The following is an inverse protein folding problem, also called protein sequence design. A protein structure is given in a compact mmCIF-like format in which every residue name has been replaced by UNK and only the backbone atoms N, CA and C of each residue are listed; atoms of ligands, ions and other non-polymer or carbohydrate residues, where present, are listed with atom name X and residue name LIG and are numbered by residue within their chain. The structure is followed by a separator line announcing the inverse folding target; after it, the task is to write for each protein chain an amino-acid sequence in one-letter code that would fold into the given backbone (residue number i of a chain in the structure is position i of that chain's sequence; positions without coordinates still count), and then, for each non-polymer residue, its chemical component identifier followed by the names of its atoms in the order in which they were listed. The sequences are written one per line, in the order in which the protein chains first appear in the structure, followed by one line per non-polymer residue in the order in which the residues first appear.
data_IF_875297170397
#
_entry.id   IF_875297170397
#
_cell.length_a   1.000
_cell.length_b   1.000
_cell.length_c   1.000
_cell.angle_alpha   90.00
_cell.angle_beta   90.00
_cell.angle_gamma   90.00
#
_symmetry.space_group_name_H-M   'P 1'
#
loop_
_entity.id
_entity.type
_entity.pdbx_description
1 polymer ?
#
# COMPACT_ATOMS: atom_id res chain seq x y z
N UNK A 1 23.69 7.69 5.15
CA UNK A 1 22.34 7.98 4.71
C UNK A 1 21.73 7.57 3.41
N UNK A 2 21.30 6.60 3.42
CA UNK A 2 20.28 5.93 2.13
C UNK A 2 19.51 7.37 1.65
N UNK A 3 19.12 7.39 0.38
CA UNK A 3 18.40 8.35 -0.18
C UNK A 3 17.21 7.50 -0.85
N UNK A 4 15.99 8.11 -0.91
CA UNK A 4 15.15 6.85 -1.58
C UNK A 4 14.90 8.42 -2.86
N UNK A 5 15.51 7.77 -3.56
CA UNK A 5 15.63 8.96 -4.97
C UNK A 5 14.87 9.50 -5.82
N UNK A 6 13.95 8.75 -6.04
CA UNK A 6 12.44 8.38 -6.82
C UNK A 6 11.02 7.50 -5.77
N UNK A 7 9.96 7.64 -5.98
CA UNK A 7 8.90 7.58 -5.85
C UNK A 7 8.05 7.48 -7.27
N UNK A 8 7.47 6.51 -7.79
CA UNK A 8 6.56 6.20 -8.67
C UNK A 8 5.13 5.77 -8.43
N UNK A 9 4.40 5.62 -9.09
CA UNK A 9 3.12 4.99 -8.76
C UNK A 9 2.34 4.68 -10.26
N UNK A 10 1.48 3.40 -10.56
CA UNK A 10 0.59 2.69 -11.17
C UNK A 10 -0.33 2.28 -10.88
N UNK A 11 -1.71 2.76 -11.70
CA UNK A 11 -2.91 2.09 -11.34
C UNK A 11 -3.46 1.75 -12.73
N UNK A 12 -4.21 0.25 -12.15
CA UNK A 12 -5.11 -0.42 -13.29
C UNK A 12 -6.31 0.33 -13.78
N UNK A 13 -6.68 0.10 -14.86
CA UNK A 13 -7.07 0.82 -16.33
C UNK A 13 -8.73 0.90 -15.69
N UNK A 14 -9.18 0.38 -14.70
CA UNK A 14 -10.80 0.68 -14.17
C UNK A 14 -10.93 0.98 -13.08
N UNK A 15 -11.41 2.28 -12.96
CA UNK A 15 -11.38 3.13 -12.11
C UNK A 15 -13.11 3.11 -11.73
N UNK A 16 -13.37 2.78 -10.65
CA UNK A 16 -15.04 2.29 -9.95
C UNK A 16 -15.11 3.68 -9.30
N UNK A 17 -16.55 4.52 -9.19
CA UNK A 17 -16.91 4.64 -8.56
C UNK A 17 -17.35 4.64 -7.18
N UNK A 18 -17.16 4.84 -5.91
CA UNK A 18 -17.75 4.20 -4.45
C UNK A 18 -19.16 4.00 -4.56
N UNK A 19 -20.18 5.10 -4.72
CA UNK A 19 -21.15 4.61 -5.45
C UNK A 19 -21.48 3.33 -5.96
N UNK A 20 -20.98 3.10 -7.23
CA UNK A 20 -21.21 2.13 -8.23
C UNK A 20 -20.88 1.29 -7.55
N UNK A 21 -19.65 0.95 -6.90
CA UNK A 21 -19.28 0.00 -6.01
C UNK A 21 -20.35 -0.28 -4.66
N UNK A 22 -21.15 0.71 -3.82
CA UNK A 22 -21.90 0.11 -2.92
C UNK A 22 -23.21 -0.22 -3.83
N UNK A 23 -23.55 -0.06 -4.59
CA UNK A 23 -24.59 -0.52 -5.88
C UNK A 23 -24.38 -2.33 -6.11
N UNK A 24 -23.37 -2.22 -6.72
CA UNK A 24 -23.00 -3.52 -6.84
C UNK A 24 -22.72 -4.75 -5.11
N UNK A 25 -22.08 -3.88 -4.32
CA UNK A 25 -21.81 -4.89 -2.87
C UNK A 25 -23.41 -5.13 -2.38
N UNK A 26 -24.44 -3.93 -2.57
CA UNK A 26 -25.82 -3.98 -2.00
C UNK A 26 -26.42 -5.16 -2.87
N UNK A 27 -26.04 -4.97 -4.12
CA UNK A 27 -27.12 -6.29 -4.65
C UNK A 27 -26.48 -7.31 -4.12
N UNK A 28 -25.08 -7.74 -3.95
CA UNK A 28 -24.85 -9.44 -3.87
C UNK A 28 -25.05 -9.82 -2.35
N UNK A 29 -24.75 -8.80 -1.58
CA UNK A 29 -24.36 -8.99 -0.27
C UNK A 29 -26.06 -8.67 0.72
N UNK A 30 -27.02 -7.85 0.23
CA UNK A 30 -28.17 -7.93 0.62
C UNK A 30 -29.19 -9.05 0.80
N UNK A 31 -29.97 -9.32 1.69
CA UNK A 31 -30.94 -10.17 1.66
C UNK A 31 -32.35 -8.89 1.63
N UNK A 32 -32.40 -8.16 2.38
CA UNK A 32 -33.35 -7.13 2.69
C UNK A 32 -32.94 -5.58 2.35
N UNK A 33 -34.08 -4.91 1.64
CA UNK A 33 -33.89 -3.64 1.06
C UNK A 33 -33.20 -2.95 2.40
N UNK A 34 -33.36 -2.98 3.63
CA UNK A 34 -32.93 -2.05 4.81
C UNK A 34 -31.63 -2.61 4.99
N UNK A 35 -30.80 -3.92 4.60
CA UNK A 35 -29.55 -3.91 4.69
C UNK A 35 -28.99 -3.31 2.93
N UNK A 36 -29.14 -3.39 1.89
CA UNK A 36 -29.05 -2.77 0.98
C UNK A 36 -29.34 -1.35 0.94
N UNK A 37 -29.78 -0.40 1.64
CA UNK A 37 -30.07 0.82 1.56
C UNK A 37 -28.61 1.51 3.06
N UNK A 38 -28.45 -0.18 4.26
CA UNK A 38 -27.29 0.01 4.79
C UNK A 38 -26.26 0.14 4.66
N UNK A 39 -25.73 -0.96 3.61
CA UNK A 39 -24.65 -0.72 2.75
C UNK A 39 -24.20 0.25 1.93
N UNK A 40 -25.21 1.09 1.26
CA UNK A 40 -25.16 2.23 0.37
C UNK A 40 -24.35 3.30 1.34
N UNK A 41 -25.34 3.56 2.62
CA UNK A 41 -24.71 5.12 3.39
C UNK A 41 -22.97 4.41 3.94
N UNK A 42 -22.65 3.14 4.68
CA UNK A 42 -21.46 2.40 4.49
C UNK A 42 -20.66 3.38 3.56
N UNK A 43 -20.76 2.76 2.48
CA UNK A 43 -20.35 3.26 1.27
C UNK A 43 -19.74 4.73 1.20
N UNK A 44 -21.07 5.85 1.16
CA UNK A 44 -21.16 6.86 1.17
C UNK A 44 -20.12 7.53 2.33
N UNK A 45 -19.85 7.00 3.20
CA UNK A 45 -19.61 7.38 3.98
C UNK A 45 -18.02 6.96 5.22
N UNK A 46 -17.61 6.47 3.42
CA UNK A 46 -16.12 5.55 4.00
C UNK A 46 -15.31 6.80 3.94
N UNK A 47 -14.99 7.51 3.29
CA UNK A 47 -13.96 8.89 2.97
C UNK A 47 -13.46 8.57 1.85
N UNK A 48 -14.20 7.70 0.90
CA UNK A 48 -13.51 7.36 -0.64
C UNK A 48 -14.30 7.91 -1.73
N UNK A 49 -13.66 8.24 -2.43
CA UNK A 49 -14.39 8.99 -3.80
C UNK A 49 -14.53 7.80 -4.87
N UNK A 50 -13.76 7.31 -5.22
CA UNK A 50 -13.18 6.16 -6.37
C UNK A 50 -11.87 5.23 -5.53
N UNK A 51 -12.16 3.92 -6.55
CA UNK A 51 -10.99 3.19 -6.54
C UNK A 51 -10.56 2.61 -7.67
N UNK A 52 -9.37 1.72 -7.58
CA UNK A 52 -8.99 1.32 -9.18
C UNK A 52 -8.94 -0.26 -9.02
N UNK A 53 -9.44 -0.97 -9.97
CA UNK A 53 -9.45 -2.14 -9.79
C UNK A 53 -8.84 -2.95 -11.09
N UNK A 54 -8.13 -4.03 -11.35
CA UNK A 54 -7.69 -4.64 -12.56
C UNK A 54 -9.27 -5.44 -13.39
N UNK A 55 -10.29 -5.76 -12.16
CA UNK A 55 -11.68 -6.04 -12.77
C UNK A 55 -12.42 -4.99 -12.84
N UNK A 56 -13.24 -4.96 -14.44
CA UNK A 56 -13.90 -4.58 -14.90
C UNK A 56 -15.39 -4.48 -14.17
N UNK A 57 -15.88 -5.75 -13.89
CA UNK A 57 -16.89 -6.19 -13.36
C UNK A 57 -17.79 -5.57 -12.23
N UNK A 58 -16.99 -4.27 -11.42
CA UNK A 58 -17.66 -3.86 -10.07
C UNK A 58 -18.40 -3.03 -10.34
N UNK A 59 -18.38 -2.65 -12.01
CA UNK A 59 -18.97 -1.09 -13.12
C UNK A 59 -19.60 -1.55 -14.01
N UNK A 60 -19.97 -2.56 -14.65
CA UNK A 60 -20.03 -3.35 -15.74
C UNK A 60 -21.78 -4.20 -15.55
N UNK A 61 -22.40 -4.25 -16.64
CA UNK A 61 -23.46 -4.93 -16.77
C UNK A 61 -23.09 -6.71 -16.46
N UNK A 62 -24.11 -7.30 -16.14
CA UNK A 62 -24.09 -8.87 -16.35
C UNK A 62 -23.57 -9.80 -17.13
N UNK A 63 -24.40 -9.14 -17.97
CA UNK A 63 -23.17 -9.70 -19.48
C UNK A 63 -21.78 -9.20 -19.76
N UNK A 64 -21.42 -7.92 -19.61
CA UNK A 64 -20.06 -8.01 -19.85
C UNK A 64 -18.96 -7.97 -18.86
N UNK A 65 -19.25 -9.15 -17.84
CA UNK A 65 -18.30 -9.45 -16.44
C UNK A 65 -17.85 -10.68 -17.41
N UNK A 66 -16.31 -10.49 -17.07
CA UNK A 66 -15.19 -10.54 -17.18
C UNK A 66 -14.40 -11.85 -16.45
N UNK A 67 -14.63 -11.54 -15.77
CA UNK A 67 -13.82 -11.82 -13.62
C UNK A 67 -14.89 -13.02 -13.08
N UNK A 68 -16.17 -12.12 -12.64
CA UNK A 68 -17.11 -12.99 -12.21
C UNK A 68 -17.77 -13.86 -13.37
N UNK A 69 -18.61 -14.86 -13.17
CA UNK A 69 -19.45 -15.55 -13.54
C UNK A 69 -20.93 -14.76 -13.92
N UNK A 70 -21.54 -14.68 -14.74
CA UNK A 70 -22.47 -13.99 -15.60
C UNK A 70 -23.93 -14.17 -14.77
N UNK A 71 -23.37 -15.18 -13.80
CA UNK A 71 -24.72 -15.56 -12.88
C UNK A 71 -25.51 -14.18 -12.01
N UNK A 72 -26.93 -14.64 -11.26
CA UNK A 72 -27.20 -13.98 -10.66
C UNK A 72 -26.41 -13.63 -9.52
N UNK A 73 -25.89 -14.76 -8.79
CA UNK A 73 -25.36 -14.69 -7.31
C UNK A 73 -24.01 -14.25 -7.35
N UNK A 74 -23.05 -14.22 -8.82
CA UNK A 74 -21.86 -14.62 -8.71
C UNK A 74 -21.26 -16.26 -8.70
N UNK A 75 -22.07 -17.08 -8.34
CA UNK A 75 -21.81 -18.37 -8.13
C UNK A 75 -21.74 -19.26 -10.02
N UNK A 76 -20.26 -20.07 -9.66
CA UNK A 76 -19.63 -20.72 -8.71
C UNK A 76 -18.75 -19.42 -8.83
N UNK A 77 -17.91 -18.79 -7.29
CA UNK A 77 -17.22 -18.21 -7.28
C UNK A 77 -15.76 -18.22 -7.86
N UNK A 78 -14.70 -17.93 -8.45
CA UNK A 78 -13.62 -17.99 -8.78
C UNK A 78 -12.83 -18.36 -7.43
N UNK A 79 -12.01 -19.54 -8.28
CA UNK A 79 -11.07 -20.49 -7.35
C UNK A 79 -9.75 -19.76 -7.36
N UNK A 80 -9.43 -20.27 -5.90
CA UNK A 80 -8.04 -19.54 -5.76
C UNK A 80 -6.99 -19.25 -6.70
N UNK A 81 -7.09 -20.81 -8.06
CA UNK A 81 -6.31 -21.07 -8.59
C UNK A 81 -6.50 -19.90 -9.67
N UNK A 82 -8.16 -19.69 -10.16
CA UNK A 82 -8.42 -18.69 -11.23
C UNK A 82 -7.82 -17.37 -10.71
N UNK A 83 -7.71 -16.60 -9.56
CA UNK A 83 -7.44 -15.47 -9.05
C UNK A 83 -6.13 -15.51 -9.39
N UNK A 84 -5.09 -16.51 -8.89
CA UNK A 84 -3.97 -16.35 -9.09
C UNK A 84 -3.31 -16.47 -10.56
N UNK A 85 -3.93 -17.21 -11.44
CA UNK A 85 -3.90 -16.76 -12.59
C UNK A 85 -4.17 -15.27 -13.49
N UNK A 86 -4.97 -14.98 -12.58
CA UNK A 86 -5.25 -13.12 -12.67
C UNK A 86 -4.92 -12.38 -12.48
N UNK A 87 -4.02 -12.63 -11.18
CA UNK A 87 -2.90 -11.95 -10.32
C UNK A 87 -1.41 -11.67 -11.44
N UNK A 88 -1.30 -13.35 -11.62
CA UNK A 88 0.19 -13.44 -12.81
C UNK A 88 0.03 -12.34 -14.15
N UNK A 89 -1.34 -12.54 -15.05
CA UNK A 89 -1.45 -11.77 -15.75
C UNK A 89 -1.68 -10.38 -15.81
N UNK A 90 -2.02 -9.52 -14.38
CA UNK A 90 -2.62 -8.05 -14.09
C UNK A 90 -1.26 -7.62 -13.38
N UNK A 91 -0.46 -8.31 -12.66
CA UNK A 91 0.33 -7.91 -11.41
C UNK A 91 1.36 -7.05 -12.66
N UNK A 92 2.16 -7.96 -13.38
CA UNK A 92 3.42 -7.51 -14.04
C UNK A 92 3.53 -6.29 -14.96
N UNK A 93 2.56 -6.02 -15.97
CA UNK A 93 2.40 -4.63 -16.44
C UNK A 93 2.31 -3.44 -15.92
N UNK A 94 1.66 -3.54 -14.34
CA UNK A 94 1.59 -2.24 -13.25
C UNK A 94 2.72 -2.22 -12.93
N UNK A 95 3.27 -3.22 -12.23
CA UNK A 95 4.78 -3.52 -11.23
C UNK A 95 5.81 -2.59 -12.95
N UNK A 96 6.02 -3.09 -13.97
CA UNK A 96 6.90 -2.25 -15.05
C UNK A 96 6.26 -0.98 -15.02
N UNK A 97 5.29 -0.47 -15.44
CA UNK A 97 4.64 0.56 -15.28
C UNK A 97 5.42 1.98 -14.36
N UNK A 98 4.84 1.11 -13.31
CA UNK A 98 5.51 1.68 -11.67
C UNK A 98 7.06 1.87 -12.11
N UNK A 99 7.67 0.66 -12.26
CA UNK A 99 9.08 0.63 -12.14
C UNK A 99 9.92 1.89 -13.57
N UNK A 100 9.45 1.97 -14.94
CA UNK A 100 10.12 2.40 -16.06
C UNK A 100 9.74 3.97 -15.38
N UNK A 101 8.31 4.69 -14.48
CA UNK A 101 8.59 5.81 -14.57
C UNK A 101 9.25 6.18 -13.31
N UNK A 102 9.48 5.38 -12.47
CA UNK A 102 10.11 5.40 -10.77
C UNK A 102 12.40 5.52 -11.61
N UNK A 103 12.35 4.78 -12.64
CA UNK A 103 13.79 5.10 -12.86
C UNK A 103 14.48 5.94 -14.04
N UNK A 104 12.93 6.56 -14.23
CA UNK A 104 13.34 7.46 -15.22
C UNK A 104 14.51 8.94 -15.16
N UNK A 105 15.36 9.05 -16.09
CA UNK A 105 16.04 10.19 -15.87
C UNK A 105 17.02 9.82 -14.59
N UNK A 106 16.84 8.87 -13.82
CA UNK A 106 17.63 8.30 -12.75
C UNK A 106 18.45 7.01 -12.92
N UNK A 107 18.34 6.20 -13.11
CA UNK A 107 19.59 5.23 -13.34
C UNK A 107 18.71 4.57 -14.67
N UNK A 108 20.20 3.71 -15.22
CA UNK A 108 19.64 2.28 -16.64
C UNK A 108 18.88 1.43 -15.55
N UNK A 109 18.27 0.36 -16.40
CA UNK A 109 17.85 -0.95 -15.84
C UNK A 109 18.89 -1.89 -15.83
N UNK A 110 20.08 -1.39 -16.33
CA UNK A 110 21.41 -2.95 -16.40
C UNK A 110 22.19 -2.43 -14.86
N UNK A 111 21.80 -0.74 -14.37
CA UNK A 111 22.38 -0.20 -13.61
C UNK A 111 21.80 -1.06 -11.40
N UNK A 112 20.23 -1.23 -11.88
CA UNK A 112 20.20 -2.16 -10.71
C UNK A 112 20.72 -3.08 -9.95
N UNK A 113 21.11 -3.24 -9.01
CA UNK A 113 21.73 -4.42 -8.43
C UNK A 113 21.19 -5.33 -7.33
N UNK A 114 19.59 -4.51 -6.96
CA UNK A 114 19.06 -4.94 -6.05
C UNK A 114 17.37 -4.66 -6.67
N UNK A 115 16.74 -6.41 -6.63
CA UNK A 115 15.44 -5.93 -6.27
C UNK A 115 14.61 -6.46 -5.43
N UNK A 116 13.64 -5.44 -4.58
CA UNK A 116 12.83 -6.04 -3.37
C UNK A 116 11.10 -6.13 -4.02
N UNK A 117 10.83 -6.91 -4.12
CA UNK A 117 9.20 -7.15 -4.57
C UNK A 117 8.29 -7.73 -3.69
N UNK A 118 7.57 -6.90 -3.21
CA UNK A 118 6.55 -6.74 -2.32
C UNK A 118 4.99 -7.33 -2.69
N UNK A 119 4.28 -8.47 -2.03
CA UNK A 119 2.86 -8.24 -2.74
C UNK A 119 2.35 -8.88 -1.44
N UNK A 120 1.24 -9.07 -1.20
CA UNK A 120 0.17 -9.72 -0.04
C UNK A 120 -1.16 -10.59 -0.90
N UNK A 121 -1.20 -10.42 -2.24
CA UNK A 121 -2.19 -10.53 -3.29
C UNK A 121 -2.13 -11.61 -4.40
N UNK A 122 -0.77 -12.02 -4.13
CA UNK A 122 -0.33 -12.91 -5.09
C UNK A 122 0.65 -13.90 -4.82
N UNK A 123 0.86 -15.05 -5.27
CA UNK A 123 1.98 -16.22 -4.94
C UNK A 123 2.00 -17.13 -5.95
N UNK A 124 2.90 -17.23 -6.40
CA UNK A 124 4.29 -18.37 -7.60
C UNK A 124 5.65 -18.33 -7.46
N UNK A 125 5.71 -19.31 -7.91
CA UNK A 125 6.84 -19.62 -8.04
C UNK A 125 7.61 -20.73 -9.43
N UNK A 126 8.27 -19.79 -10.42
CA UNK A 126 8.56 -18.69 -10.35
C UNK A 126 8.20 -17.45 -9.48
N UNK A 127 8.44 -16.22 -9.30
CA UNK A 127 7.81 -15.11 -8.62
C UNK A 127 7.89 -14.22 -9.30
N UNK A 128 6.88 -13.01 -9.04
CA UNK A 128 6.88 -11.87 -10.31
C UNK A 128 8.26 -11.31 -10.63
N UNK A 129 9.16 -11.30 -9.03
CA UNK A 129 10.47 -10.64 -8.82
C UNK A 129 11.28 -11.53 -10.32
N UNK A 130 11.14 -12.45 -10.69
CA UNK A 130 11.65 -13.23 -11.73
C UNK A 130 10.94 -12.89 -13.06
N UNK A 131 9.84 -12.23 -13.42
CA UNK A 131 8.99 -11.71 -14.64
C UNK A 131 9.50 -10.56 -14.90
N UNK A 132 10.06 -9.57 -13.38
CA UNK A 132 10.63 -8.35 -13.52
C UNK A 132 11.76 -8.36 -14.23
N UNK A 133 12.63 -9.34 -13.72
CA UNK A 133 13.75 -9.55 -14.41
C UNK A 133 13.83 -9.75 -15.86
N UNK A 134 13.31 -10.77 -16.24
CA UNK A 134 13.05 -11.02 -17.79
C UNK A 134 12.76 -9.74 -18.57
N UNK A 135 11.50 -8.88 -17.84
CA UNK A 135 10.65 -8.49 -18.77
C UNK A 135 11.97 -6.93 -18.66
N UNK A 136 12.52 -6.43 -17.67
CA UNK A 136 12.87 -5.63 -17.89
C UNK A 136 14.30 -5.86 -18.27
N UNK A 137 15.11 -7.00 -18.55
CA UNK A 137 16.41 -7.47 -18.91
C UNK A 137 17.26 -6.90 -18.04
N UNK A 138 17.03 -7.41 -16.50
CA UNK A 138 17.76 -6.95 -15.65
C UNK A 138 19.10 -8.23 -15.50
N UNK A 139 20.52 -7.45 -14.93
CA UNK A 139 21.08 -8.52 -14.95
C UNK A 139 20.91 -9.87 -13.69
N UNK A 140 21.07 -11.16 -14.60
CA UNK A 140 20.92 -12.41 -13.98
C UNK A 140 21.56 -12.46 -12.96
N UNK A 141 21.96 -11.74 -12.35
CA UNK A 141 22.82 -12.06 -11.16
C UNK A 141 22.51 -11.13 -10.13
N UNK A 142 21.58 -10.48 -10.49
CA UNK A 142 20.56 -9.47 -9.45
C UNK A 142 19.99 -9.96 -8.14
N UNK A 143 20.64 -9.75 -7.04
CA UNK A 143 20.28 -9.93 -6.09
C UNK A 143 18.57 -9.85 -5.31
N UNK A 144 17.93 -10.12 -5.62
CA UNK A 144 16.47 -10.34 -5.35
C UNK A 144 15.91 -10.81 -3.77
N UNK A 145 15.05 -10.32 -3.42
CA UNK A 145 14.24 -10.40 -2.46
C UNK A 145 12.44 -10.24 -2.21
N UNK A 146 11.78 -11.21 -2.04
CA UNK A 146 10.45 -11.28 -1.95
C UNK A 146 9.70 -11.40 -0.63
N UNK A 147 9.31 -9.95 -0.40
CA UNK A 147 8.43 -9.74 0.67
C UNK A 147 7.02 -10.31 0.69
N UNK A 148 6.49 -10.99 1.33
CA UNK A 148 5.09 -11.87 0.85
C UNK A 148 4.19 -11.48 2.16
N UNK A 149 2.79 -11.72 2.46
CA UNK A 149 1.85 -11.51 3.53
C UNK A 149 2.20 -10.87 4.38
N UNK A 150 2.93 -9.77 4.25
CA UNK A 150 3.08 -9.15 5.55
C UNK A 150 2.32 -7.91 5.63
N UNK A 151 1.41 -7.27 4.51
CA UNK A 151 0.60 -6.58 5.02
C UNK A 151 0.75 -5.42 4.49
N UNK A 152 -0.30 -3.75 4.64
CA UNK A 152 0.16 -2.61 4.68
C UNK A 152 1.10 -2.21 4.83
N UNK A 153 2.27 -2.72 6.01
CA UNK A 153 3.25 -1.85 6.11
C UNK A 153 4.45 -2.30 5.57
N UNK A 154 3.90 -3.72 4.80
CA UNK A 154 5.19 -3.94 3.97
C UNK A 154 5.80 -3.02 3.44
N UNK A 155 5.72 -2.44 2.63
CA UNK A 155 6.55 -1.35 1.72
C UNK A 155 7.52 -0.41 2.59
N UNK A 156 7.01 -0.04 4.17
CA UNK A 156 8.12 0.55 4.89
C UNK A 156 9.07 -0.44 5.22
N UNK A 157 9.26 -1.66 5.26
CA UNK A 157 9.61 -3.30 5.59
C UNK A 157 10.68 -3.21 4.31
N UNK A 158 10.54 -2.68 3.15
CA UNK A 158 11.36 -3.37 1.73
C UNK A 158 12.13 -2.04 2.03
N UNK A 159 11.65 -0.84 2.38
CA UNK A 159 12.66 0.61 2.35
C UNK A 159 13.49 0.00 3.58
N UNK A 160 12.89 -0.37 4.57
CA UNK A 160 14.39 -0.48 6.21
C UNK A 160 15.10 -1.74 5.33
N UNK A 161 14.54 -2.85 4.51
CA UNK A 161 15.82 -3.57 3.83
C UNK A 161 16.42 -3.03 3.01
N UNK A 162 16.00 -2.17 2.12
CA UNK A 162 16.99 -1.01 0.86
C UNK A 162 17.54 -0.25 1.68
N UNK A 163 17.66 0.37 2.98
CA UNK A 163 18.72 1.17 3.44
C UNK A 163 19.62 0.36 4.19
N UNK A 164 19.08 -0.76 4.73
CA UNK A 164 20.44 -1.88 5.32
C UNK A 164 21.30 -2.33 4.08
N UNK A 165 20.85 -2.73 2.82
CA UNK A 165 21.80 -3.07 1.94
C UNK A 165 22.64 -1.55 1.40
N UNK A 166 21.72 -0.28 1.36
CA UNK A 166 22.85 0.68 0.93
C UNK A 166 24.02 1.16 1.77
N UNK A 167 24.12 0.65 3.32
CA UNK A 167 23.91 1.08 4.11
C UNK A 167 25.79 0.25 4.12
N UNK A 168 25.57 -1.18 3.74
CA UNK A 168 26.80 -2.49 3.68
C UNK A 168 27.37 -2.38 2.31
N UNK A 169 26.62 -1.65 1.37
CA UNK A 169 26.71 -1.93 0.09
C UNK A 169 27.11 -0.71 -0.81
N UNK A 170 28.45 0.13 -1.10
CA UNK A 170 28.19 1.42 -1.67
C UNK A 170 27.63 1.69 -2.88
N UNK A 171 28.11 0.78 -3.32
CA UNK A 171 27.87 0.59 -5.07
C UNK A 171 25.91 0.10 -5.31
N UNK A 172 25.57 -0.23 -3.42
CA UNK A 172 24.23 -0.37 -4.29
C UNK A 172 22.86 0.35 -4.63
N UNK A 173 22.02 0.20 -6.09
CA UNK A 173 21.25 0.99 -6.18
C UNK A 173 20.03 -0.26 -6.23
N UNK A 174 19.14 0.19 -5.38
CA UNK A 174 18.08 -0.84 -4.68
C UNK A 174 16.92 -0.92 -5.48
N UNK A 175 15.97 -1.33 -6.10
CA UNK A 175 14.51 -1.14 -6.61
C UNK A 175 13.88 -1.79 -6.12
N UNK A 176 12.69 -1.13 -5.35
CA UNK A 176 11.94 -1.66 -4.37
C UNK A 176 10.14 -1.38 -5.00
N UNK A 177 9.49 -2.59 -5.08
CA UNK A 177 8.56 -2.40 -6.08
C UNK A 177 7.65 -3.08 -4.76
N UNK A 178 6.22 -2.57 -5.11
CA UNK A 178 4.82 -3.09 -4.36
C UNK A 178 3.99 -3.25 -5.33
N UNK A 179 2.94 -4.10 -5.29
CA UNK A 179 1.99 -4.50 -5.94
C UNK A 179 0.49 -4.94 -5.03
N UNK A 180 -0.07 -4.74 -5.62
CA UNK A 180 -1.49 -5.65 -5.06
C UNK A 180 -2.28 -5.59 -5.80
N UNK A 181 -3.54 -6.39 -5.59
CA UNK A 181 -4.51 -6.71 -6.42
C UNK A 181 -5.42 -7.46 -5.38
N UNK A 182 -6.20 -6.37 -4.92
CA UNK A 182 -6.89 -6.87 -3.54
C UNK A 182 -8.03 -6.94 -3.89
N UNK A 183 -8.70 -6.65 -4.85
CA UNK A 183 -9.97 -6.63 -5.41
C UNK A 183 -10.65 -8.10 -6.22
N UNK A 184 -8.97 -8.79 -6.60
CA UNK A 184 -9.36 -9.81 -6.99
C UNK A 184 -10.08 -11.25 -5.91
N UNK A 185 -9.63 -10.88 -4.41
CA UNK A 185 -9.95 -11.59 -3.20
C UNK A 185 -11.27 -11.44 -2.89
N UNK A 186 -12.39 -10.29 -3.62
CA UNK A 186 -13.47 -10.15 -3.37
C UNK A 186 -14.29 -11.35 -2.45
N UNK A 187 -14.81 -11.82 -1.53
CA UNK A 187 -15.31 -12.86 -0.89
C UNK A 187 -17.01 -12.53 -0.71
N UNK A 188 -18.53 -12.92 -1.06
CA UNK A 188 -19.54 -12.75 -0.40
C UNK A 188 -19.60 -13.45 0.65
N UNK A 189 -19.03 -12.82 1.80
CA UNK A 189 -18.96 -13.11 3.33
C UNK A 189 -19.88 -12.28 4.16
N UNK A 190 -21.53 -12.81 4.84
CA UNK A 190 -22.40 -11.71 5.06
C UNK A 190 -21.57 -11.79 6.43
N UNK A 191 -20.47 -11.54 6.78
CA UNK A 191 -20.17 -10.52 8.45
C UNK A 191 -19.36 -9.40 7.75
N UNK A 192 -19.33 -8.19 9.08
CA UNK A 192 -19.43 -6.83 9.18
C UNK A 192 -17.60 -6.69 8.46
N UNK A 193 -16.56 -7.45 9.22
CA UNK A 193 -15.26 -7.45 8.66
C UNK A 193 -14.85 -7.42 7.30
N UNK A 194 -16.15 -8.38 6.86
CA UNK A 194 -15.32 -8.59 5.36
C UNK A 194 -16.31 -7.50 4.76
N UNK A 195 -17.49 -7.14 4.85
CA UNK A 195 -18.38 -6.30 3.95
C UNK A 195 -17.40 -4.65 4.17
N UNK A 196 -16.45 -4.77 5.33
CA UNK A 196 -15.76 -3.02 5.84
C UNK A 196 -14.35 -3.26 4.63
N UNK A 197 -13.86 -4.55 4.71
CA UNK A 197 -12.70 -5.32 3.75
C UNK A 197 -13.14 -4.44 2.36
N UNK A 198 -13.93 -5.32 1.97
CA UNK A 198 -14.64 -5.12 0.39
C UNK A 198 -14.88 -3.61 0.28
N UNK A 199 -15.04 -2.64 1.08
CA UNK A 199 -15.38 -1.13 1.01
C UNK A 199 -14.23 -0.74 0.97
N UNK A 200 -12.82 -0.69 1.59
CA UNK A 200 -11.74 -0.11 1.88
C UNK A 200 -10.83 -0.34 0.70
N UNK A 201 -10.64 -1.93 0.27
CA UNK A 201 -9.53 -2.37 -0.14
C UNK A 201 -9.12 -2.10 -1.71
N UNK A 202 -8.75 -1.21 -2.42
CA UNK A 202 -8.29 -1.16 -3.95
C UNK A 202 -7.26 -2.21 -4.31
N UNK A 203 -6.58 -2.12 -5.77
CA UNK A 203 -5.89 -2.24 -6.83
C UNK A 203 -4.72 -1.27 -6.98
N UNK A 204 -3.53 -1.29 -7.04
CA UNK A 204 -1.97 -0.45 -7.38
C UNK A 204 -0.80 -0.90 -7.09
N UNK A 205 0.28 -0.35 -7.46
CA UNK A 205 1.16 -0.52 -7.56
C UNK A 205 2.47 0.76 -7.24
N UNK A 206 2.93 0.71 -6.78
CA UNK A 206 4.22 1.52 -6.62
C UNK A 206 6.16 1.00 -6.46
N UNK A 207 6.66 1.86 -7.29
CA UNK A 207 7.92 1.64 -7.06
C UNK A 207 8.60 2.92 -6.40
N UNK A 208 10.25 2.37 -5.58
CA UNK A 208 10.90 3.34 -5.20
C UNK A 208 12.71 3.05 -5.17
N UNK A 209 13.07 3.82 -5.82
CA UNK A 209 14.75 3.76 -5.92
C UNK A 209 15.45 4.37 -4.83
N UNK A 210 16.18 3.38 -3.87
CA UNK A 210 16.97 3.72 -3.04
C UNK A 210 18.60 3.63 -3.45
N UNK A 211 19.30 4.25 -3.17
CA UNK A 211 20.71 4.94 -3.42
C UNK A 211 21.45 4.98 -2.08
N UNK A 212 22.76 4.56 -1.95
CA UNK A 212 23.58 5.44 -1.17
C UNK A 212 23.82 6.74 -1.16
N UNK A 213 23.97 7.55 0.34
CA UNK A 213 24.02 8.82 -0.13
C UNK A 213 24.77 9.18 -1.01
N UNK A 214 26.28 8.76 -1.19
CA UNK A 214 26.94 9.38 -1.91
C UNK A 214 26.63 9.21 -3.93
N UNK A 215 26.01 7.82 -3.78
CA UNK A 215 25.59 7.66 -5.14
C UNK A 215 24.63 9.04 -5.08
N UNK A 216 23.78 9.57 -4.36
CA UNK A 216 22.36 10.53 -4.45
C UNK A 216 23.42 11.95 -4.94
N UNK A 217 24.33 12.24 -4.07
CA UNK A 217 25.05 13.31 -3.95
C UNK A 217 25.65 13.71 -5.41
N UNK A 218 26.56 12.17 -6.15
CA UNK A 218 27.17 12.16 -7.13
C UNK A 218 26.27 12.72 -8.74
N UNK A 219 25.08 12.51 -8.11
CA UNK A 219 24.27 12.91 -9.19
C UNK A 219 23.21 13.53 -9.11
N UNK A 220 23.17 14.25 -8.29
CA UNK A 220 22.29 15.33 -7.74
C UNK A 220 20.81 14.76 -7.78
N UNK A 221 20.85 13.31 -7.13
CA UNK A 221 19.56 13.02 -6.85
C UNK A 221 18.59 13.79 -5.87
N UNK A 222 17.58 14.41 -5.78
CA UNK A 222 17.14 15.10 -4.73
C UNK A 222 15.89 14.03 -4.38
N UNK A 223 15.26 13.97 -3.34
CA UNK A 223 14.35 13.05 -2.63
C UNK A 223 14.58 12.41 -0.92
N UNK A 224 13.93 11.63 -0.52
CA UNK A 224 14.29 11.78 0.99
C UNK A 224 15.27 10.57 1.63
N UNK A 225 16.39 11.42 2.12
CA UNK A 225 17.32 10.95 2.83
C UNK A 225 16.50 10.05 4.17
N UNK A 226 17.05 9.00 4.68
CA UNK A 226 16.46 8.43 4.89
C UNK A 226 16.97 8.16 7.02
N UNK A 227 16.52 8.27 7.61
CA UNK A 227 17.00 9.08 9.33
C UNK A 227 16.41 8.14 10.02
N UNK A 228 15.58 7.16 10.13
CA UNK A 228 15.71 5.85 11.01
C UNK A 228 14.29 5.31 11.05
N UNK A 229 13.92 3.94 11.25
CA UNK A 229 12.97 3.48 11.26
C UNK A 229 12.67 3.01 12.52
N UNK A 230 11.01 2.44 13.03
CA UNK A 230 11.25 2.08 14.37
C UNK A 230 9.99 1.09 13.86
N UNK A 231 9.73 -0.24 15.01
CA UNK A 231 8.95 -1.54 14.62
C UNK A 231 8.42 -1.60 16.10
N UNK A 232 7.31 -1.91 15.88
CA UNK A 232 6.42 -2.01 17.05
C UNK A 232 5.81 -3.28 16.89
N UNK A 233 5.26 -4.37 17.68
CA UNK A 233 3.64 -5.67 17.87
C UNK A 233 3.02 -5.31 18.87
N UNK A 234 1.98 -5.06 18.29
CA UNK A 234 0.47 -5.10 19.34
C UNK A 234 0.43 -6.47 19.50
N UNK A 235 0.48 -7.35 20.50
CA UNK A 235 0.22 -8.64 20.25
C UNK A 235 -1.02 -8.77 20.59
N UNK A 236 -1.89 -8.23 21.36
CA UNK A 236 -2.93 -8.36 21.64
C UNK A 236 -4.29 -7.85 20.25
N UNK A 237 -4.01 -7.80 19.39
CA UNK A 237 -4.14 -7.45 18.07
C UNK A 237 -3.68 -8.41 17.04
N UNK A 238 -3.33 -9.74 17.39
CA UNK A 238 -3.24 -10.79 16.33
C UNK A 238 -4.48 -10.71 15.80
N UNK A 239 -5.47 -11.13 16.30
CA UNK A 239 -6.51 -12.13 15.75
C UNK A 239 -7.36 -10.53 15.02
N UNK A 240 -7.49 -9.46 15.45
CA UNK A 240 -8.03 -8.06 15.13
C UNK A 240 -8.11 -7.78 13.41
N UNK A 241 -6.46 -8.24 12.54
CA UNK A 241 -6.03 -7.65 11.22
C UNK A 241 -5.41 -8.99 10.98
N UNK A 242 -5.94 -9.64 10.10
CA UNK A 242 -5.89 -11.06 9.57
C UNK A 242 -5.88 -11.18 8.01
N UNK A 243 -4.54 -11.96 7.42
CA UNK A 243 -5.03 -12.23 5.46
C UNK A 243 -4.12 -13.75 5.66
N UNK A 244 -5.86 -13.98 5.19
CA UNK A 244 -5.54 -16.04 5.66
C UNK A 244 -5.68 -16.63 4.06
N UNK A 245 -5.35 -17.62 3.41
CA UNK A 245 -5.02 -18.60 2.32
C UNK A 245 -6.65 -19.41 2.45
N UNK A 246 -7.69 -19.67 1.80
CA UNK A 246 -8.60 -20.44 1.34
C UNK A 246 -8.25 -21.02 0.26
N UNK A 247 -9.44 -22.43 0.48
CA UNK A 247 -9.58 -22.82 -1.16
C UNK A 247 -9.95 -21.57 -2.04
N UNK A 248 -10.98 -20.71 -1.51
CA UNK A 248 -11.77 -19.53 -2.33
C UNK A 248 -11.30 -18.53 -2.70
N UNK A 249 -9.52 -18.68 -1.85
CA UNK A 249 -9.08 -16.95 -2.21
C UNK A 249 -8.87 -16.24 -0.67
N UNK A 250 -7.91 -15.64 -0.68
CA UNK A 250 -7.49 -15.22 0.45
C UNK A 250 -8.77 -14.21 1.57
N UNK A 251 -8.76 -14.39 2.82
CA UNK A 251 -9.88 -14.06 3.34
C UNK A 251 -9.13 -12.92 4.27
N UNK A 252 -9.44 -11.73 4.23
CA UNK A 252 -9.40 -10.58 5.32
C UNK A 252 -10.46 -10.61 6.31
N UNK A 253 -10.11 -10.39 7.37
CA UNK A 253 -10.45 -10.07 8.82
C UNK A 253 -9.98 -8.58 9.04
N UNK A 254 -11.07 -7.86 9.13
CA UNK A 254 -10.56 -6.25 10.03
C UNK A 254 -11.70 -5.96 10.68
N UNK A 255 -11.04 -6.36 11.79
CA UNK A 255 -11.92 -6.10 13.52
C UNK A 255 -11.76 -4.90 13.30
N UNK A 256 -13.51 -4.00 13.83
CA UNK A 256 -13.61 -2.84 14.14
C UNK A 256 -13.40 -2.29 15.68
N UNK A 257 -12.36 -3.26 16.17
CA UNK A 257 -11.08 -2.81 17.42
C UNK A 257 -10.11 -2.36 16.86
N UNK A 258 -9.90 -2.53 15.64
CA UNK A 258 -8.47 -2.08 15.20
C UNK A 258 -7.67 -0.32 15.51
N UNK A 259 -8.86 0.61 15.34
CA UNK A 259 -9.00 1.84 15.79
C UNK A 259 -8.14 2.10 17.14
N UNK A 260 -9.29 1.28 17.87
CA UNK A 260 -8.98 1.51 19.62
C UNK A 260 -7.82 0.58 19.98
N UNK A 261 -6.43 -0.31 19.20
CA UNK A 261 -5.13 -0.79 19.11
C UNK A 261 -4.71 0.03 18.81
N UNK A 262 -4.95 0.83 17.62
CA UNK A 262 -4.14 2.04 17.29
C UNK A 262 -3.69 3.43 18.00
N UNK A 263 -4.81 3.29 18.65
CA UNK A 263 -5.05 4.51 19.95
C UNK A 263 -4.34 4.13 20.90
N UNK A 264 -4.62 2.96 21.73
CA UNK A 264 -3.76 2.69 22.65
C UNK A 264 -2.04 2.61 21.97
N UNK A 265 -1.60 2.21 21.16
CA UNK A 265 -0.04 2.57 20.98
C UNK A 265 0.95 3.16 20.24
N UNK A 266 -0.36 4.13 19.56
CA UNK A 266 0.52 4.89 18.39
C UNK A 266 1.52 6.63 19.24
N UNK A 267 0.89 6.66 20.34
CA UNK A 267 1.73 7.84 20.90
C UNK A 267 3.30 7.24 21.34
N UNK A 268 2.86 5.38 22.05
CA UNK A 268 4.06 5.48 22.34
C UNK A 268 5.08 5.09 21.47
N UNK A 269 5.04 4.37 20.21
CA UNK A 269 5.28 3.81 18.56
C UNK A 269 6.47 5.89 18.51
N UNK A 270 5.51 6.32 18.36
CA UNK A 270 6.00 7.90 17.67
C UNK A 270 6.74 8.22 19.11
N UNK A 271 6.60 8.27 19.78
CA UNK A 271 7.60 8.60 21.21
C UNK A 271 9.14 7.69 20.62
N UNK A 272 8.89 6.82 20.68
CA UNK A 272 9.76 5.71 20.66
C UNK A 272 10.69 5.72 19.09
N UNK A 273 10.20 5.67 17.98
CA UNK A 273 10.39 6.40 16.88
C UNK A 273 11.21 7.47 17.12
N UNK A 274 11.24 8.14 18.06
CA UNK A 274 11.89 9.65 18.08
C UNK A 274 13.07 9.55 18.73
N UNK A 275 13.20 8.49 19.57
CA UNK A 275 14.64 7.99 20.83
C UNK A 275 16.00 8.20 19.82
N UNK A 276 16.72 8.77 20.89
CA UNK A 276 18.23 8.74 20.06
C UNK A 276 18.03 9.85 18.76
N UNK A 277 17.37 10.67 18.62
CA UNK A 277 17.67 11.62 17.52
C UNK A 277 17.19 12.96 17.85
N UNK A 278 17.52 14.32 17.54
CA UNK A 278 17.29 15.53 18.89
C UNK A 278 16.46 15.72 17.76
N UNK A 279 15.45 15.52 17.84
CA UNK A 279 13.92 16.04 16.92
C UNK A 279 12.65 15.92 17.84
N UNK A 280 11.91 16.97 18.14
CA UNK A 280 10.93 17.07 18.61
C UNK A 280 9.29 16.51 17.47
N UNK A 281 8.08 16.68 18.25
CA UNK A 281 7.19 17.03 17.47
C UNK A 281 6.67 18.21 16.39
N UNK A 282 7.83 18.90 17.06
CA UNK A 282 7.00 20.40 16.29
C UNK A 282 8.11 20.48 14.88
N UNK A 283 8.97 19.58 15.22
CA UNK A 283 9.75 19.28 13.84
C UNK A 283 9.14 18.74 12.88
N UNK A 284 8.60 17.73 12.67
CA UNK A 284 8.09 16.86 11.67
C UNK A 284 6.67 17.67 11.30
N UNK A 285 7.24 18.00 9.83
CA UNK A 285 6.72 19.01 8.75
C UNK A 285 5.69 18.08 7.97
N UNK A 286 5.58 16.95 7.62
CA UNK A 286 4.98 16.10 6.73
C UNK A 286 4.46 14.61 7.70
N UNK A 287 3.37 14.61 7.50
CA UNK A 287 2.88 13.40 7.90
C UNK A 287 2.52 12.33 7.18
N UNK A 288 2.81 11.33 6.61
CA UNK A 288 2.77 9.87 5.55
C UNK A 288 2.29 8.78 6.27
N UNK A 289 0.98 8.76 6.98
CA UNK A 289 -0.04 8.10 7.52
C UNK A 289 -0.59 7.11 6.53
N UNK A 290 -0.65 5.79 6.81
CA UNK A 290 -0.73 4.66 5.73
C UNK A 290 -2.25 5.08 5.86
N UNK A 291 -3.24 5.45 4.62
CA UNK A 291 -4.87 5.60 5.53
C UNK A 291 -5.51 4.01 5.16
N UNK A 292 -5.53 3.45 6.06
CA UNK A 292 -6.00 1.88 6.20
C UNK A 292 -7.24 2.17 6.35
N UNK A 293 -8.25 2.98 6.57
CA UNK A 293 -9.58 3.53 6.64
C UNK A 293 -9.80 4.87 7.32
N UNK A 294 -10.82 5.27 7.04
CA UNK A 294 -11.02 6.91 7.26
C UNK A 294 -10.74 7.01 9.10
N UNK A 295 -11.41 5.90 9.78
CA UNK A 295 -11.16 6.10 11.01
C UNK A 295 -9.97 6.10 11.77
N UNK A 296 -9.15 5.11 10.89
CA UNK A 296 -7.72 4.77 11.55
C UNK A 296 -7.15 6.53 11.51
N UNK A 297 -6.97 7.44 10.29
CA UNK A 297 -6.59 8.77 10.22
C UNK A 297 -7.44 9.36 11.44
N UNK A 298 -8.29 9.36 11.84
CA UNK A 298 -9.62 10.08 13.07
C UNK A 298 -8.57 10.10 14.12
N UNK A 299 -8.29 8.56 14.56
CA UNK A 299 -7.83 8.48 15.74
C UNK A 299 -6.57 8.67 15.85
N UNK A 300 -5.55 8.55 14.90
CA UNK A 300 -3.87 9.05 14.47
C UNK A 300 -4.21 10.51 15.16
N UNK A 301 -5.14 11.46 14.13
CA UNK A 301 -4.74 12.98 13.73
C UNK A 301 -5.39 13.33 15.77
N UNK A 302 -6.17 12.67 16.43
CA UNK A 302 -6.84 13.12 18.01
C UNK A 302 -5.74 12.73 18.24
N UNK A 303 -4.97 11.25 19.00
CA UNK A 303 -3.99 10.95 19.69
C UNK A 303 -2.29 12.03 19.39
N UNK A 304 -2.23 11.95 18.60
CA UNK A 304 -0.97 13.09 17.62
C UNK A 304 -1.07 14.19 17.82
N UNK A 305 -2.54 15.05 18.33
CA UNK A 305 -2.82 16.27 18.45
C UNK A 305 -2.40 17.13 17.10
N UNK A 306 -2.68 16.33 15.68
CA UNK A 306 -2.33 16.80 14.38
C UNK A 306 -3.25 17.81 13.55
N UNK A 307 -3.07 19.09 13.38
CA UNK A 307 -4.34 19.65 12.35
C UNK A 307 -4.51 18.74 11.16
N UNK A 308 -5.88 19.57 10.38
CA UNK A 308 -6.15 18.52 9.67
C UNK A 308 -5.62 19.03 7.99
N UNK A 309 -4.61 19.82 8.10
CA UNK A 309 -3.50 20.07 7.05
C UNK A 309 -2.26 19.13 6.97
N UNK A 310 -2.03 18.59 8.17
CA UNK A 310 -0.78 17.61 8.33
C UNK A 310 -1.22 16.00 7.80
N UNK A 311 -2.45 15.37 7.76
CA UNK A 311 -3.17 14.70 6.85
C UNK A 311 -4.00 14.76 5.70
N UNK A 312 -3.66 15.70 5.20
CA UNK A 312 -4.26 15.76 4.16
C UNK A 312 -3.28 15.05 3.04
N UNK A 313 -2.97 14.78 2.77
CA UNK A 313 -2.35 13.68 1.67
C UNK A 313 -2.85 12.43 2.07
N UNK A 314 -2.37 12.16 2.92
CA UNK A 314 -3.28 10.92 3.45
C UNK A 314 -4.91 10.53 2.88
N UNK A 315 -5.47 11.75 3.57
CA UNK A 315 -6.92 11.90 3.56
C UNK A 315 -7.10 11.74 1.59
N UNK A 316 -6.31 12.60 0.67
CA UNK A 316 -5.74 12.90 -0.47
C UNK A 316 -5.70 11.40 -0.89
N UNK A 317 -5.01 10.26 -0.53
CA UNK A 317 -4.88 9.09 -1.45
C UNK A 317 -5.98 8.57 -1.30
N UNK A 318 -6.79 8.39 0.34
CA UNK A 318 -7.75 7.39 0.48
C UNK A 318 -9.00 8.09 -0.10
N UNK A 319 -9.25 8.98 -0.64
CA UNK A 319 -10.68 9.65 -1.15
C UNK A 319 -10.04 8.83 -2.54
N UNK A 320 -9.44 9.20 -3.27
CA UNK A 320 -8.91 9.14 -4.70
C UNK A 320 -8.51 7.58 -5.18
N UNK A 321 -8.20 6.75 -4.02
CA UNK A 321 -7.70 5.58 -4.35
C UNK A 321 -7.95 4.52 -3.64
N UNK A 322 -8.94 4.52 -2.47
CA UNK A 322 -8.93 3.88 -1.18
C UNK A 322 -7.76 3.16 -0.91
N UNK A 323 -7.85 1.96 -0.20
CA UNK A 323 -6.30 1.32 0.50
C UNK A 323 -6.05 0.07 -0.27
N UNK A 324 -4.85 0.47 -0.61
CA UNK A 324 -4.36 -0.70 -1.95
C UNK A 324 -3.44 -1.69 -1.05
N UNK A 325 -3.38 -1.55 0.14
CA UNK A 325 -1.96 -2.41 1.15
C UNK A 325 -0.84 -1.84 1.14
N UNK A 326 -0.01 -2.56 0.62
CA UNK A 326 1.33 -2.02 0.70
C UNK A 326 1.78 -0.97 -0.25
N UNK A 327 1.37 -0.62 -0.99
CA UNK A 327 1.87 0.70 -1.87
C UNK A 327 1.55 1.74 -1.82
N UNK A 328 0.17 1.72 -1.14
CA UNK A 328 -0.45 3.21 -0.74
C UNK A 328 0.04 3.97 0.38
N UNK A 329 1.24 4.19 1.07
CA UNK A 329 2.11 4.39 1.88
C UNK A 329 2.75 5.08 0.59
N UNK A 330 3.46 4.38 0.06
CA UNK A 330 3.95 5.09 -0.86
C UNK A 330 3.59 5.89 -2.02
N UNK A 331 2.01 5.54 -2.57
CA UNK A 331 1.15 7.00 -2.89
C UNK A 331 1.13 8.64 -1.62
N UNK A 332 1.06 8.25 -0.39
CA UNK A 332 1.14 9.49 0.32
C UNK A 332 2.80 9.91 0.20
N UNK A 333 3.55 9.45 0.43
CA UNK A 333 4.86 9.95 0.43
C UNK A 333 5.32 10.39 -0.94
N UNK A 334 4.34 10.00 -2.19
CA UNK A 334 4.79 10.82 -3.39
C UNK A 334 4.08 12.04 -3.12
N UNK A 335 1.98 11.74 -2.92
CA UNK A 335 1.05 13.02 -2.95
C UNK A 335 2.44 13.92 -2.25
N UNK A 336 3.11 13.98 -0.60
CA UNK A 336 3.92 14.66 0.01
C UNK A 336 5.19 15.68 -0.99
N UNK A 337 5.76 15.05 -1.74
CA UNK A 337 7.16 14.92 -2.41
C UNK A 337 6.82 15.63 -3.65
N UNK A 338 5.48 15.99 -4.23
CA UNK A 338 5.08 16.68 -5.15
C UNK A 338 4.25 17.49 -5.59
N UNK A 339 3.61 18.04 -4.17
CA UNK A 339 2.87 18.50 -3.92
C UNK A 339 3.16 19.75 -2.34
N UNK A 340 4.03 18.95 -1.59
CA UNK A 340 4.47 19.52 -0.22
C UNK A 340 5.54 19.83 0.36
N UNK A 341 6.80 19.29 -0.21
CA UNK A 341 7.97 19.29 0.08
C UNK A 341 8.55 20.50 -0.83
N UNK A 342 9.60 21.44 -0.08
CA UNK A 342 10.37 22.61 -0.23
C UNK A 342 11.54 22.57 -1.03
N UNK A 343 12.13 21.98 -2.48
CA UNK A 343 13.08 22.19 -2.44
C UNK A 343 14.81 23.00 -1.42
N UNK A 344 14.43 23.95 -1.13
CA UNK A 344 15.09 24.67 -0.60
C UNK A 344 15.15 25.06 1.19
N UNK A 345 14.35 23.93 1.84
CA UNK A 345 14.05 23.83 3.13
C UNK A 345 14.25 22.80 3.99
N UNK A 346 14.90 22.62 4.54
CA UNK A 346 15.25 21.00 5.09
C UNK A 346 13.87 20.67 5.89
N UNK A 347 13.30 19.47 5.36
CA UNK A 347 11.38 19.37 6.15
C UNK A 347 11.47 18.02 6.34
N UNK A 348 11.12 17.65 7.93
CA UNK A 348 11.03 16.21 8.77
C UNK A 348 9.70 15.52 7.80
N UNK A 349 9.53 14.10 7.51
CA UNK A 349 8.37 13.92 6.81
C UNK A 349 8.38 12.39 7.94
N UNK A 350 7.57 12.51 8.57
CA UNK A 350 7.08 10.91 9.68
C UNK A 350 5.94 10.02 8.89
N UNK A 351 6.85 9.19 8.41
CA UNK A 351 5.78 7.93 7.91
C UNK A 351 5.33 6.66 8.88
N UNK A 352 4.23 6.33 8.80
CA UNK A 352 3.50 4.46 9.57
C UNK A 352 2.70 4.26 9.15
N UNK A 353 2.78 3.03 8.69
CA UNK A 353 1.70 2.13 8.02
C UNK A 353 1.54 0.33 9.30
N UNK A 354 0.17 0.31 8.90
CA UNK A 354 -0.34 -0.77 10.12
C UNK A 354 -0.70 -1.97 9.16
N UNK A 355 -0.54 -2.74 9.84
CA UNK A 355 -0.66 -4.61 8.93
C UNK A 355 -0.74 -5.53 10.17
N UNK A 356 -1.18 -6.75 9.59
CA UNK A 356 -1.57 -8.27 10.62
C UNK A 356 -0.19 -7.75 11.88
N UNK A 357 -0.66 -8.41 13.03
CA UNK A 357 -0.06 -8.66 14.06
C UNK A 357 -0.29 -8.24 15.32
N UNK A 358 -1.37 -6.79 15.37
CA UNK A 358 -0.95 -5.84 14.47
C UNK A 358 0.18 -5.39 14.78
N UNK A 359 1.02 -5.24 13.52
CA UNK A 359 2.14 -4.35 13.46
C UNK A 359 2.37 -3.40 12.84
N UNK A 360 2.96 -2.49 13.92
CA UNK A 360 3.15 -0.84 13.22
C UNK A 360 4.77 -0.46 12.86
N UNK A 361 4.91 -0.56 11.41
CA UNK A 361 6.23 0.20 10.78
C UNK A 361 5.97 1.82 11.16
N UNK A 362 7.37 2.38 11.75
CA UNK A 362 7.45 3.78 10.98
C UNK A 362 8.65 4.11 10.54
N UNK A 363 8.89 5.27 9.57
CA UNK A 363 10.01 5.91 9.05
C UNK A 363 9.70 7.05 9.58
N UNK A 364 11.17 7.71 9.67
CA UNK A 364 11.51 9.22 9.51
C UNK A 364 12.62 9.52 8.37
N UNK A 365 11.91 10.57 7.92
CA UNK A 365 12.84 10.94 6.40
C UNK A 365 12.81 12.60 6.46
N UNK A 366 14.14 12.98 5.85
CA UNK A 366 14.67 14.34 5.12
C UNK A 366 14.31 14.48 4.10
N UNK A 367 13.91 15.53 3.76
CA UNK A 367 14.46 16.03 2.01
C UNK A 367 15.54 16.06 1.96
N UNK A 368 16.47 16.19 0.95
CA UNK A 368 18.01 16.36 0.30
C UNK A 368 17.40 16.59 -1.02
#
# INVERSE_FOLDING_TARGET
MSVIASISTALPAYKHSQPDLGEFMAEFHADSEQKKRKLKIMYSKSGISSRYSVIPDYSSGKEERVFFPKTHNLQPFPSIEYRMQYFNKAALPLCIEAIEKCIKEKVLSSQITHLISVSCTGLSAPGLDIDIVQFLKLNPAINRTSINFMGCYAAIHALKQADYICKCEPGAIVLVVCVELCTIHFQKIDDLDNIVANMLFADGAAAALVVPGDIASKNNFKGFGIKKFHSQIELNGKRDMTWQLSSTGFLMSLSSYIPQLIEKGIKNLFKDSMKGLEIETADITHWAIHPGGRKILEVIQKELELGSADLESSYRVLKNYGNMSSPTVLFVLKDIWDNKVQANRKELTYGVAFGPGLTMESIILENV
#
